data_IF_351429335653
#
_entry.id   IF_351429335653
#
_cell.length_a   1.000
_cell.length_b   1.000
_cell.length_c   1.000
_cell.angle_alpha   90.00
_cell.angle_beta   90.00
_cell.angle_gamma   90.00
#
_symmetry.space_group_name_H-M   'P 1'
#
loop_
_entity.id
_entity.type
_entity.pdbx_description
1 polymer ?
#
# COMPACT_ATOMS: atom_id res chain seq x y z
N UNK A 1 0.38 33.56 -31.37
CA UNK A 1 0.46 32.71 -31.16
C UNK A 1 0.33 31.96 -30.66
N UNK A 2 0.14 31.07 -30.76
CA UNK A 2 -0.11 30.33 -30.24
C UNK A 2 0.15 30.51 -29.79
N UNK A 3 0.32 29.94 -29.17
CA UNK A 3 0.98 29.27 -28.43
C UNK A 3 0.67 29.58 -27.55
N UNK A 4 0.14 29.36 -27.14
CA UNK A 4 -0.12 29.46 -26.42
C UNK A 4 -0.39 28.41 -26.22
N UNK A 5 -0.64 28.12 -26.13
CA UNK A 5 -1.29 27.20 -25.48
C UNK A 5 -0.84 26.50 -25.12
N UNK A 6 -0.61 26.15 -25.18
CA UNK A 6 0.45 25.31 -24.94
C UNK A 6 0.40 25.10 -23.81
N UNK A 7 1.12 25.80 -23.37
CA UNK A 7 1.49 25.42 -21.80
C UNK A 7 0.70 24.98 -21.27
N UNK A 8 -0.52 24.98 -21.32
CA UNK A 8 -1.11 24.45 -20.61
C UNK A 8 -1.02 23.17 -20.34
N UNK A 9 -0.95 22.71 -21.11
CA UNK A 9 -0.98 21.42 -20.91
C UNK A 9 -0.63 20.40 -20.23
N UNK A 10 0.57 20.80 -19.69
CA UNK A 10 1.32 20.33 -18.91
C UNK A 10 0.82 20.87 -17.75
N UNK A 11 0.06 21.58 -17.13
CA UNK A 11 -0.53 21.27 -15.92
C UNK A 11 -1.26 20.28 -15.57
N UNK A 12 -1.73 20.18 -16.38
CA UNK A 12 -2.80 18.92 -15.80
C UNK A 12 -1.51 17.91 -15.26
N UNK A 13 -0.35 17.92 -15.49
CA UNK A 13 -0.65 16.52 -14.52
C UNK A 13 -0.20 16.73 -13.80
N UNK A 14 0.21 17.51 -13.06
CA UNK A 14 0.98 17.95 -11.52
C UNK A 14 0.04 17.52 -10.81
N UNK A 15 -1.32 17.54 -11.16
CA UNK A 15 -1.82 17.10 -9.86
C UNK A 15 -1.87 15.78 -9.49
N UNK A 16 -1.31 15.03 -10.90
CA UNK A 16 -1.09 13.53 -10.16
C UNK A 16 -0.56 13.23 -9.42
N UNK A 17 0.53 13.96 -8.93
CA UNK A 17 1.40 13.26 -8.37
C UNK A 17 0.42 13.17 -6.88
N UNK A 18 -0.26 13.64 -6.90
CA UNK A 18 -0.83 13.21 -5.10
C UNK A 18 -2.09 11.75 -5.34
N UNK A 19 -2.13 11.62 -6.71
CA UNK A 19 -2.94 10.56 -6.59
C UNK A 19 -2.22 9.06 -6.66
N UNK A 20 -1.05 9.24 -6.44
CA UNK A 20 -0.32 8.17 -6.38
C UNK A 20 0.12 8.04 -4.62
N UNK A 21 -0.16 8.76 -3.90
CA UNK A 21 -0.08 8.49 -2.11
C UNK A 21 -1.05 7.30 -1.56
N UNK A 22 0.30 6.35 -1.22
CA UNK A 22 -0.55 5.21 -0.66
C UNK A 22 -2.01 5.75 0.57
N UNK A 23 -2.48 4.97 0.94
CA UNK A 23 -3.25 4.81 1.60
C UNK A 23 -3.11 5.12 3.32
N UNK A 24 -1.61 4.61 3.09
CA UNK A 24 -1.54 4.13 4.72
C UNK A 24 0.01 4.25 4.79
N UNK A 25 0.88 4.36 5.84
CA UNK A 25 2.44 4.74 6.08
C UNK A 25 2.62 3.21 5.41
N UNK A 26 3.69 3.87 5.07
CA UNK A 26 4.78 3.12 3.79
C UNK A 26 6.16 3.26 4.52
N UNK A 27 6.85 2.27 4.09
CA UNK A 27 8.62 2.66 4.17
C UNK A 27 9.14 1.89 2.80
N UNK A 28 10.57 1.99 2.97
CA UNK A 28 10.97 0.76 1.97
C UNK A 28 10.80 -0.98 2.23
N UNK A 29 10.61 -1.06 3.79
CA UNK A 29 10.09 -2.44 4.28
C UNK A 29 8.51 -2.76 3.65
N UNK A 30 7.61 -2.29 3.05
CA UNK A 30 6.41 -1.70 2.53
C UNK A 30 5.63 -0.82 4.29
N UNK A 31 3.94 -1.77 3.49
CA UNK A 31 3.67 -0.63 4.80
C UNK A 31 3.29 -1.33 5.75
N UNK A 32 3.38 -0.53 6.99
CA UNK A 32 3.42 -0.97 8.58
C UNK A 32 5.36 -1.00 9.01
N UNK A 33 5.88 -0.73 8.22
CA UNK A 33 7.21 -1.39 8.19
C UNK A 33 7.40 -2.87 8.10
N UNK A 34 6.48 -3.38 6.78
CA UNK A 34 7.24 -4.86 6.93
C UNK A 34 6.24 -5.72 7.60
N UNK A 35 5.39 -5.17 8.77
CA UNK A 35 4.95 -6.21 9.99
C UNK A 35 3.50 -6.31 9.15
N UNK A 36 3.48 -8.17 9.75
CA UNK A 36 2.15 -8.70 9.15
C UNK A 36 0.47 -8.10 10.04
N UNK A 37 -0.08 -7.42 9.01
CA UNK A 37 -1.40 -6.86 9.64
C UNK A 37 -2.47 -7.85 9.99
N UNK A 38 -2.20 -9.11 9.32
CA UNK A 38 -2.88 -10.38 9.99
C UNK A 38 -2.83 -10.51 11.42
N UNK A 39 -1.52 -11.12 11.17
CA UNK A 39 -1.19 -11.35 12.75
C UNK A 39 -1.49 -10.75 13.88
N UNK A 40 -1.75 -9.19 13.45
CA UNK A 40 -2.10 -8.11 14.19
C UNK A 40 -3.65 -8.61 15.01
N UNK A 41 -4.13 -8.93 14.62
CA UNK A 41 -5.54 -9.53 15.05
C UNK A 41 -5.49 -10.83 15.58
N UNK A 42 -5.30 -11.76 14.73
CA UNK A 42 -4.84 -13.07 14.98
C UNK A 42 -4.14 -13.86 16.12
N UNK A 43 -2.77 -12.74 16.54
CA UNK A 43 -2.07 -13.37 17.19
C UNK A 43 -1.54 -12.05 18.60
N UNK A 44 -2.10 -11.06 18.00
CA UNK A 44 -2.47 -9.95 19.13
C UNK A 44 -0.93 -9.15 19.12
N UNK A 45 -0.13 -9.72 18.59
CA UNK A 45 1.58 -9.11 18.67
C UNK A 45 1.97 -8.50 17.46
N UNK A 46 2.96 -7.70 17.21
CA UNK A 46 3.33 -7.16 16.00
C UNK A 46 4.36 -8.94 15.64
N UNK A 47 4.00 -9.10 14.28
CA UNK A 47 4.87 -9.86 13.86
C UNK A 47 5.66 -9.60 12.19
N UNK A 48 6.44 -9.81 12.31
CA UNK A 48 7.41 -9.65 10.89
C UNK A 48 6.94 -9.90 9.99
N UNK A 49 6.51 -9.65 9.04
CA UNK A 49 6.04 -10.29 7.62
C UNK A 49 7.90 -10.45 6.74
N UNK A 50 7.17 -11.66 5.74
CA UNK A 50 8.65 -11.49 4.69
C UNK A 50 8.48 -11.17 3.31
N UNK A 51 8.85 -11.19 2.67
CA UNK A 51 8.46 -10.52 0.92
C UNK A 51 8.09 -11.51 0.37
N UNK A 52 8.59 -12.77 1.11
CA UNK A 52 8.05 -13.81 0.39
C UNK A 52 6.84 -14.08 0.15
N UNK A 53 5.23 -13.63 0.99
CA UNK A 53 4.41 -13.77 1.24
C UNK A 53 4.24 -12.40 1.07
N UNK A 54 3.83 -11.46 0.01
CA UNK A 54 3.44 -10.29 0.39
C UNK A 54 2.32 -9.74 -0.80
N UNK A 55 1.81 -9.02 -1.04
CA UNK A 55 0.53 -8.00 -2.04
C UNK A 55 0.87 -7.01 -1.99
N UNK A 56 0.03 -6.11 -2.87
CA UNK A 56 -0.30 -4.80 -3.30
C UNK A 56 -1.31 -4.71 -2.69
N UNK A 57 -1.85 -3.51 -2.33
CA UNK A 57 -3.30 -3.06 -2.03
C UNK A 57 -3.53 -1.30 -1.76
N UNK A 58 -4.06 -0.77 -2.23
CA UNK A 58 -4.12 0.46 -2.48
C UNK A 58 -3.27 1.62 -2.49
N UNK A 59 -1.86 0.59 -3.58
CA UNK A 59 -0.63 1.75 -3.11
C UNK A 59 0.15 1.18 -2.43
N UNK A 60 -0.21 0.55 -1.46
CA UNK A 60 0.79 -0.09 -0.66
C UNK A 60 1.15 -1.54 -0.81
N UNK A 61 2.62 -1.59 -0.53
CA UNK A 61 2.90 -3.15 -0.03
C UNK A 61 2.74 -3.68 0.91
N UNK A 62 2.02 -4.57 1.08
CA UNK A 62 1.88 -5.23 2.05
C UNK A 62 2.85 -6.85 2.48
N UNK A 63 3.33 -7.35 3.78
CA UNK A 63 4.46 -8.34 4.20
C UNK A 63 3.67 -9.77 4.89
N UNK A 64 3.58 -10.51 4.70
CA UNK A 64 3.08 -11.69 5.97
C UNK A 64 3.68 -12.52 6.08
N UNK A 65 3.74 -12.84 7.78
CA UNK A 65 4.63 -14.13 8.06
C UNK A 65 3.83 -15.49 7.48
N UNK A 66 3.32 -15.70 6.64
CA UNK A 66 3.00 -16.67 6.31
C UNK A 66 1.97 -16.98 5.11
N UNK A 67 2.17 -17.95 4.46
CA UNK A 67 1.17 -17.98 2.92
C UNK A 67 -0.53 -18.10 3.73
N UNK A 68 -0.57 -18.44 4.60
CA UNK A 68 -2.23 -18.24 4.83
C UNK A 68 -2.37 -17.13 5.15
N UNK A 69 -1.40 -16.18 5.97
CA UNK A 69 -2.25 -15.10 6.50
C UNK A 69 -2.11 -14.04 5.10
N UNK A 70 -1.16 -14.15 4.04
CA UNK A 70 -1.48 -13.51 2.92
C UNK A 70 -2.45 -13.93 2.04
N UNK A 71 -3.53 -15.38 2.07
CA UNK A 71 -4.40 -15.45 1.73
C UNK A 71 -5.64 -14.91 2.53
N UNK A 72 -5.77 -14.73 4.04
CA UNK A 72 -6.08 -14.12 4.67
C UNK A 72 -6.99 -12.34 4.24
N UNK A 73 -5.74 -12.14 3.81
CA UNK A 73 -5.65 -10.56 3.31
C UNK A 73 -6.17 -10.41 2.23
N UNK A 74 -5.94 -11.54 1.30
CA UNK A 74 -6.74 -11.00 -0.13
C UNK A 74 -7.85 -11.25 0.05
N UNK A 75 -8.55 -12.20 0.79
CA UNK A 75 -10.32 -12.47 0.90
C UNK A 75 -10.67 -11.40 1.68
N UNK A 76 -10.35 -10.72 1.84
CA UNK A 76 -10.39 -9.51 2.87
C UNK A 76 -9.96 -8.66 3.55
N UNK A 77 -9.32 -7.96 2.87
CA UNK A 77 -8.16 -6.60 2.97
C UNK A 77 -8.44 -5.64 3.75
N UNK A 78 -10.13 -5.03 3.64
CA UNK A 78 -10.06 -4.06 4.54
C UNK A 78 -10.40 -4.18 5.98
N UNK A 79 -10.61 -5.53 6.33
CA UNK A 79 -10.81 -6.10 7.65
C UNK A 79 -9.58 -5.86 8.82
N UNK A 80 -8.21 -6.10 7.53
CA UNK A 80 -6.66 -5.91 8.45
C UNK A 80 -6.27 -4.66 8.28
N UNK A 81 -6.30 -4.32 7.23
CA UNK A 81 -6.02 -3.23 6.48
C UNK A 81 -5.44 -2.08 7.77
N UNK A 82 -4.82 -1.44 8.41
CA UNK A 82 -5.21 0.03 8.77
C UNK A 82 -6.04 1.02 8.22
N UNK A 83 -6.62 2.01 9.42
CA UNK A 83 -7.54 2.69 8.38
C UNK A 83 -6.62 4.13 8.87
#
# INVERSE_FOLDING_TARGET
MTRYLVGLALLLVLPFAIAGEPAVFSTDEGAIRGYDPVAYFTIGAPTRGSIEFSTSWQGASYRFASAENLARFEADPEAYAPQ
#
